data_IF_272324383583
#
_entry.id   IF_272324383583
#
_cell.length_a   1.000
_cell.length_b   1.000
_cell.length_c   1.000
_cell.angle_alpha   90.00
_cell.angle_beta   90.00
_cell.angle_gamma   90.00
#
_symmetry.space_group_name_H-M   'P 1'
#
loop_
_entity.id
_entity.type
_entity.pdbx_description
1 polymer ?
#
# COMPACT_ATOMS: atom_id res chain seq x y z
N UNK A 1 -20.46 13.01 -0.04
CA UNK A 1 -18.64 12.80 0.23
C UNK A 1 -17.88 10.98 0.16
N UNK A 2 -17.33 11.38 -0.69
CA UNK A 2 -16.52 9.71 -0.94
C UNK A 2 -15.77 8.96 0.21
N UNK A 3 -16.23 8.02 0.22
CA UNK A 3 -15.32 7.50 1.51
C UNK A 3 -14.11 6.93 1.34
N UNK A 4 -12.98 6.89 1.57
CA UNK A 4 -11.72 6.64 0.89
C UNK A 4 -12.18 5.46 0.95
N UNK A 5 -11.46 5.12 -0.45
CA UNK A 5 -10.94 3.23 -1.23
C UNK A 5 -10.07 2.58 -0.28
N UNK A 6 -10.42 1.37 -0.26
CA UNK A 6 -9.46 0.31 0.59
C UNK A 6 -7.64 0.51 -0.06
N UNK A 7 -7.86 0.27 -1.15
CA UNK A 7 -6.64 0.82 -2.11
C UNK A 7 -5.90 2.00 -1.55
N UNK A 8 -6.91 3.43 -1.34
CA UNK A 8 -6.22 4.31 -0.66
C UNK A 8 -5.63 4.64 0.36
N UNK A 9 -6.59 3.83 1.58
CA UNK A 9 -6.00 3.50 3.25
C UNK A 9 -4.78 2.87 3.01
N UNK A 10 -4.72 1.79 1.73
CA UNK A 10 -3.45 0.79 2.38
C UNK A 10 -2.41 2.00 2.01
N UNK A 11 -2.40 2.59 0.76
CA UNK A 11 -1.56 3.15 0.01
C UNK A 11 -1.03 4.56 1.36
N UNK A 12 -2.08 4.96 2.00
CA UNK A 12 -1.38 6.00 2.99
C UNK A 12 -0.68 5.15 4.11
N UNK A 13 -1.47 3.54 4.64
CA UNK A 13 -0.49 3.14 5.20
C UNK A 13 0.96 2.78 5.25
N UNK A 14 1.17 2.56 3.77
CA UNK A 14 2.75 2.34 3.53
C UNK A 14 3.45 3.59 3.38
N UNK A 15 2.31 4.77 2.80
CA UNK A 15 3.14 5.93 2.77
C UNK A 15 3.61 6.33 4.51
N UNK A 16 2.93 6.25 5.28
CA UNK A 16 3.06 6.88 6.20
C UNK A 16 3.87 5.98 7.15
N UNK A 17 3.79 4.38 6.94
CA UNK A 17 4.02 3.64 8.28
C UNK A 17 5.40 2.74 7.55
N UNK A 18 4.82 2.69 6.62
CA UNK A 18 6.06 1.48 6.25
C UNK A 18 6.73 2.18 4.43
N UNK A 19 7.00 3.53 3.83
CA UNK A 19 7.86 3.81 3.47
C UNK A 19 9.23 3.46 3.31
N UNK A 20 9.93 3.53 5.00
CA UNK A 20 11.28 3.45 5.24
C UNK A 20 11.52 2.01 5.13
N UNK A 21 10.70 1.25 5.67
CA UNK A 21 11.12 -0.42 5.64
C UNK A 21 10.51 -0.99 4.41
N UNK A 22 11.61 -1.72 3.67
CA UNK A 22 11.84 -2.01 2.68
C UNK A 22 11.70 -3.99 3.06
N UNK A 23 11.52 -4.14 4.07
CA UNK A 23 11.08 -5.33 4.67
C UNK A 23 9.89 -5.65 4.27
N UNK A 24 9.36 -7.00 3.70
CA UNK A 24 8.32 -7.48 3.72
C UNK A 24 7.50 -7.25 4.87
N UNK A 25 5.73 -7.15 4.74
CA UNK A 25 5.36 -6.88 5.64
C UNK A 25 3.80 -7.80 5.99
N UNK A 26 3.75 -8.80 7.04
CA UNK A 26 3.19 -10.02 7.04
C UNK A 26 1.31 -9.36 7.18
N UNK A 27 0.78 -9.92 6.28
CA UNK A 27 -0.75 -9.98 5.89
C UNK A 27 -1.38 -9.50 7.99
N UNK A 28 -1.26 -10.17 8.10
CA UNK A 28 -1.82 -10.24 9.57
C UNK A 28 -1.46 -9.20 10.09
N UNK A 29 -0.37 -8.21 9.93
CA UNK A 29 -0.12 -6.47 10.36
C UNK A 29 -1.37 -5.68 9.82
N UNK A 30 -1.07 -6.41 8.45
CA UNK A 30 -1.76 -5.35 7.92
C UNK A 30 -3.24 -5.18 8.19
N UNK A 31 -4.05 -6.21 8.60
CA UNK A 31 -5.51 -6.80 8.68
C UNK A 31 -5.53 -5.62 10.30
N UNK A 32 -4.91 -6.13 11.34
CA UNK A 32 -4.52 -5.56 12.32
C UNK A 32 -4.96 -3.49 12.10
N UNK A 33 -4.01 -3.11 11.08
CA UNK A 33 -3.48 -2.37 11.28
C UNK A 33 -4.81 -1.16 10.45
N UNK A 34 -5.15 -1.70 9.24
CA UNK A 34 -6.47 -1.25 8.70
C UNK A 34 -8.10 -2.02 9.29
N UNK A 35 -8.13 -2.69 10.03
CA UNK A 35 -9.32 -3.31 11.05
C UNK A 35 -9.23 -1.99 11.62
N UNK A 36 -8.75 -1.30 12.64
CA UNK A 36 -9.47 0.18 12.96
C UNK A 36 -10.33 0.89 11.88
N UNK A 37 -9.62 1.19 10.71
CA UNK A 37 -10.21 2.11 9.41
C UNK A 37 -11.54 1.59 8.76
N UNK A 38 -11.94 0.35 9.39
CA UNK A 38 -13.31 -0.22 8.99
C UNK A 38 -12.96 -1.27 7.75
N UNK A 39 -11.83 -1.45 7.56
CA UNK A 39 -11.10 -2.59 6.65
C UNK A 39 -11.68 -4.26 7.57
N UNK A 40 -12.56 -4.78 6.92
CA UNK A 40 -12.89 -6.19 7.65
C UNK A 40 -11.52 -7.34 7.15
N UNK A 41 -11.18 -8.13 7.12
CA UNK A 41 -9.87 -9.23 6.69
C UNK A 41 -10.19 -9.66 5.35
N UNK A 42 -11.54 -9.58 4.95
CA UNK A 42 -11.79 -9.96 3.58
C UNK A 42 -11.06 -9.03 2.77
N UNK A 43 -11.96 -7.88 3.31
CA UNK A 43 -11.51 -6.61 2.37
C UNK A 43 -10.42 -6.34 2.11
N UNK A 44 -9.09 -6.58 3.40
CA UNK A 44 -7.73 -6.22 3.32
C UNK A 44 -7.13 -7.12 1.99
N UNK A 45 -7.50 -8.36 2.45
CA UNK A 45 -7.34 -9.65 1.49
C UNK A 45 -7.43 -9.10 0.18
N UNK A 46 -8.63 -8.88 0.06
CA UNK A 46 -8.85 -8.47 -2.00
C UNK A 46 -8.30 -7.64 -2.11
N UNK A 47 -8.04 -6.59 -1.28
CA UNK A 47 -7.71 -4.94 -2.02
C UNK A 47 -5.85 -5.60 -2.59
N UNK A 48 -5.01 -6.60 -0.98
CA UNK A 48 -3.78 -6.66 -1.34
C UNK A 48 -3.63 -7.34 -2.79
N UNK A 49 -4.27 -8.51 -2.88
CA UNK A 49 -4.87 -9.31 -4.21
C UNK A 49 -4.59 -8.16 -5.34
N UNK A 50 -5.71 -7.53 -5.44
CA UNK A 50 -5.64 -6.31 -6.73
C UNK A 50 -4.47 -5.50 -6.73
N UNK A 51 -3.83 -5.20 -5.85
CA UNK A 51 -2.84 -4.08 -5.92
C UNK A 51 -1.57 -4.83 -5.86
N UNK A 52 -1.39 -6.11 -6.11
CA UNK A 52 0.15 -6.59 -6.20
C UNK A 52 -0.26 -7.30 -7.39
N UNK A 53 -1.92 -7.49 -8.24
CA UNK A 53 -2.14 -8.16 -9.95
C UNK A 53 -1.93 -6.41 -10.65
N UNK A 54 -1.91 -5.82 -9.78
CA UNK A 54 -1.63 -4.46 -10.91
C UNK A 54 0.00 -3.65 -10.62
N UNK A 55 0.69 -5.06 -9.89
CA UNK A 55 2.57 -4.38 -10.01
C UNK A 55 2.85 -3.56 -8.97
N UNK A 56 1.52 -2.85 -8.09
CA UNK A 56 1.94 -1.91 -7.04
C UNK A 56 2.25 -2.32 -5.86
N UNK A 57 2.58 -3.77 -4.99
CA UNK A 57 2.64 -4.33 -4.66
C UNK A 57 3.38 -6.34 -4.83
N UNK A 58 4.60 -6.35 -4.09
CA UNK A 58 5.22 -8.00 -4.56
C UNK A 58 4.81 -8.70 -3.09
N UNK A 59 3.84 -9.92 -3.82
CA UNK A 59 3.44 -10.84 -3.10
C UNK A 59 4.42 -11.61 -2.44
N UNK A 60 4.83 -11.83 -1.11
CA UNK A 60 5.25 -13.69 -0.62
C UNK A 60 5.34 -14.01 -0.27
N UNK A 61 5.04 -15.63 -0.17
CA UNK A 61 4.86 -16.40 0.98
C UNK A 61 5.89 -17.17 1.36
N UNK A 62 5.90 -17.20 2.40
CA UNK A 62 6.57 -17.73 3.66
C UNK A 62 5.90 -18.64 4.52
N UNK A 63 5.90 -19.74 4.15
CA UNK A 63 5.54 -20.69 5.02
C UNK A 63 3.86 -20.81 4.37
N UNK A 64 3.38 -20.62 5.93
CA UNK A 64 2.27 -20.37 6.04
C UNK A 64 1.27 -18.75 5.76
N UNK A 65 2.35 -17.57 5.90
CA UNK A 65 2.38 -16.77 6.24
C UNK A 65 2.41 -15.76 4.16
N UNK A 66 1.74 -14.65 4.71
CA UNK A 66 1.88 -13.98 3.23
C UNK A 66 2.58 -12.56 4.10
N UNK A 67 3.05 -12.33 2.95
CA UNK A 67 3.68 -11.04 2.78
C UNK A 67 4.43 -9.87 2.08
N UNK A 68 3.95 -8.64 1.82
CA UNK A 68 4.08 -7.76 1.16
C UNK A 68 4.18 -6.63 1.05
N UNK A 69 5.32 -6.32 -0.15
CA UNK A 69 6.31 -5.39 0.26
C UNK A 69 5.72 -3.77 -0.98
N UNK A 70 6.18 -2.63 -0.74
CA UNK A 70 5.68 -1.69 -1.81
C UNK A 70 6.91 -1.79 -3.02
N UNK A 71 6.22 -2.38 -4.44
CA UNK A 71 6.86 -2.66 -5.89
C UNK A 71 6.92 -1.08 -6.32
N UNK A 72 8.29 -1.10 -6.88
CA UNK A 72 8.82 0.00 -7.23
C UNK A 72 7.91 0.78 -8.32
N UNK A 73 6.54 0.38 -9.12
CA UNK A 73 5.42 0.54 -9.45
C UNK A 73 5.07 1.84 -8.56
N UNK A 74 4.60 0.84 -7.34
CA UNK A 74 3.34 1.22 -6.42
C UNK A 74 4.00 2.81 -5.66
N UNK A 75 5.94 2.51 -5.51
CA UNK A 75 6.26 3.64 -4.67
C UNK A 75 5.99 4.95 -5.71
N UNK A 76 6.07 4.82 -7.25
CA UNK A 76 5.70 6.19 -7.80
C UNK A 76 4.80 6.55 -7.97
N UNK A 77 3.58 5.29 -7.58
CA UNK A 77 2.46 6.35 -7.61
C UNK A 77 2.00 6.32 -6.32
N UNK A 78 2.68 5.97 -5.15
CA UNK A 78 2.52 6.34 -3.84
C UNK A 78 3.18 7.85 -4.13
N UNK A 79 4.20 8.36 -4.52
CA UNK A 79 4.94 9.71 -4.33
C UNK A 79 3.87 10.77 -5.20
N UNK A 80 3.02 10.20 -6.19
CA UNK A 80 2.81 10.93 -6.41
C UNK A 80 1.23 11.58 -6.23
N UNK A 81 0.73 10.60 -5.51
CA UNK A 81 -0.27 10.89 -4.83
C UNK A 81 -0.13 11.66 -3.37
N UNK A 82 1.17 11.47 -2.59
CA UNK A 82 1.27 12.48 -1.79
C UNK A 82 2.33 13.49 -2.15
N UNK A 83 2.99 13.90 -3.22
CA UNK A 83 3.86 14.71 -3.55
C UNK A 83 3.46 15.08 -5.16
N UNK A 84 2.15 15.20 -5.09
CA UNK A 84 1.98 15.94 -6.42
C UNK A 84 3.07 17.52 -7.04
N UNK A 85 2.61 18.17 -6.04
CA UNK A 85 3.92 19.16 -6.01
C UNK A 85 5.15 18.65 -6.50
N UNK A 86 5.63 17.82 -6.05
CA UNK A 86 7.18 17.73 -6.26
C UNK A 86 7.04 17.39 -7.74
N UNK A 87 6.19 17.32 -8.54
CA UNK A 87 6.60 16.27 -9.96
C UNK A 87 6.32 17.81 -10.24
N UNK A 88 5.66 18.75 -10.13
CA UNK A 88 5.52 19.81 -10.83
C UNK A 88 6.42 20.86 -10.48
N UNK A 89 6.89 20.69 -9.03
CA UNK A 89 8.60 21.66 -8.78
C UNK A 89 9.69 21.02 -9.26
N UNK A 90 9.81 20.19 -9.62
CA UNK A 90 11.04 19.23 -10.41
C UNK A 90 10.81 18.97 -11.81
N UNK A 91 9.50 19.81 -12.33
CA UNK A 91 9.49 19.52 -13.94
C UNK A 91 10.47 20.43 -14.38
N UNK A 92 11.59 19.85 -15.41
CA UNK A 92 12.35 20.50 -16.29
C UNK A 92 13.56 21.83 -15.26
N UNK A 93 12.83 22.18 -14.09
CA UNK A 93 13.60 22.87 -13.51
C UNK A 93 14.68 22.29 -12.37
#
# INVERSE_FOLDING_TARGET
MAVPRAQDLVFTLYGEYLLHREEPVWVGSLISLLQPLGLSEGAVRTVLSRMARKGWLAGQRMGRNSFYTLAPKGRRLLDRIFHPSWDEAWDGS
#
